data_IF_556346098175
#
_entry.id   IF_556346098175
#
_cell.length_a   1.000
_cell.length_b   1.000
_cell.length_c   1.000
_cell.angle_alpha   90.00
_cell.angle_beta   90.00
_cell.angle_gamma   90.00
#
_symmetry.space_group_name_H-M   'P 1'
#
loop_
_entity.id
_entity.type
_entity.pdbx_description
1 polymer ?
#
# COMPACT_ATOMS: atom_id res chain seq x y z
N UNK A 1 -2.56 25.46 -24.33
CA UNK A 1 -2.85 24.04 -23.16
C UNK A 1 -1.36 24.26 -22.22
N UNK A 2 -1.26 24.20 -21.42
CA UNK A 2 -0.24 23.48 -20.42
C UNK A 2 -0.22 22.15 -20.46
N UNK A 3 0.11 20.60 -20.79
CA UNK A 3 -0.21 20.14 -20.52
C UNK A 3 0.00 19.64 -19.17
N UNK A 4 -0.75 18.90 -18.53
CA UNK A 4 -0.76 18.13 -16.71
C UNK A 4 0.54 18.00 -16.52
N UNK A 5 1.33 17.95 -15.94
CA UNK A 5 2.35 17.67 -15.37
C UNK A 5 2.08 15.79 -15.47
N UNK A 6 2.39 15.15 -16.25
CA UNK A 6 2.30 13.65 -16.05
C UNK A 6 3.17 13.20 -14.50
N UNK A 7 2.47 12.98 -14.11
CA UNK A 7 3.01 12.02 -12.72
C UNK A 7 3.83 11.09 -13.01
N UNK A 8 4.96 11.48 -12.25
CA UNK A 8 6.08 10.01 -13.01
C UNK A 8 5.91 9.52 -11.57
N UNK A 9 6.07 7.73 -11.95
CA UNK A 9 5.57 6.47 -10.73
C UNK A 9 6.35 5.41 -11.77
N UNK A 10 6.90 4.72 -10.51
CA UNK A 10 7.68 3.45 -10.91
C UNK A 10 6.56 2.11 -11.19
N UNK A 11 6.54 1.87 -12.16
CA UNK A 11 5.81 0.67 -12.90
C UNK A 11 6.15 -0.41 -12.42
N UNK A 12 6.17 -1.58 -11.59
CA UNK A 12 6.53 -2.68 -11.28
C UNK A 12 6.78 -4.02 -12.24
N UNK A 13 8.33 -4.32 -11.97
CA UNK A 13 9.16 -5.57 -12.79
C UNK A 13 8.68 -6.25 -12.54
N UNK A 14 7.38 -6.98 -12.73
CA UNK A 14 7.26 -8.78 -12.35
C UNK A 14 6.15 -9.31 -13.06
N UNK A 15 5.95 -10.61 -12.77
CA UNK A 15 5.72 -11.41 -13.86
C UNK A 15 4.11 -11.52 -13.87
N UNK A 16 3.50 -10.79 -13.77
CA UNK A 16 2.18 -10.04 -13.23
C UNK A 16 1.40 -10.34 -15.08
N UNK A 17 0.37 -11.33 -14.75
CA UNK A 17 -0.67 -10.60 -16.02
C UNK A 17 -1.15 -9.70 -16.58
N UNK A 18 -1.04 -9.63 -18.12
CA UNK A 18 -1.38 -8.43 -18.64
C UNK A 18 -2.58 -7.56 -18.36
N UNK A 19 -3.55 -8.26 -17.88
CA UNK A 19 -4.45 -7.64 -17.27
C UNK A 19 -4.44 -6.48 -15.82
N UNK A 20 -3.48 -7.10 -15.33
CA UNK A 20 -3.27 -6.55 -13.80
C UNK A 20 -2.30 -5.41 -14.50
N UNK A 21 -2.91 -4.09 -13.60
CA UNK A 21 -2.06 -2.78 -13.78
C UNK A 21 -1.48 -2.47 -12.35
N UNK A 22 -0.62 -1.75 -12.04
CA UNK A 22 -0.06 -1.69 -11.31
C UNK A 22 1.05 -0.53 -11.39
N UNK A 23 1.19 0.69 -10.32
CA UNK A 23 2.20 1.68 -10.52
C UNK A 23 2.58 1.71 -8.50
N UNK A 24 3.42 2.27 -8.28
CA UNK A 24 4.20 3.41 -7.28
C UNK A 24 4.22 4.86 -7.67
N UNK A 25 3.23 5.63 -6.55
CA UNK A 25 3.57 6.98 -6.90
C UNK A 25 4.80 7.31 -6.27
N UNK A 26 5.77 8.67 -6.68
CA UNK A 26 7.00 9.43 -5.77
C UNK A 26 6.11 10.31 -4.85
N UNK A 27 7.15 11.12 -4.19
CA UNK A 27 7.02 12.06 -3.75
C UNK A 27 6.32 13.63 -4.25
N UNK A 28 7.10 13.46 -4.99
CA UNK A 28 6.33 14.67 -6.48
C UNK A 28 5.25 14.50 -7.23
N UNK A 29 5.17 15.63 -7.85
CA UNK A 29 3.61 15.79 -8.83
C UNK A 29 2.28 15.91 -8.48
N UNK A 30 2.32 16.84 -6.84
CA UNK A 30 0.89 16.58 -6.14
C UNK A 30 0.83 18.18 -6.00
N UNK A 31 0.51 18.63 -5.02
CA UNK A 31 0.06 20.05 -4.40
C UNK A 31 0.44 20.50 -2.79
N UNK A 32 0.96 19.84 -2.08
CA UNK A 32 1.48 19.62 -0.89
C UNK A 32 2.95 20.38 -0.91
N UNK A 33 3.22 20.99 -0.22
CA UNK A 33 4.40 22.22 0.19
C UNK A 33 4.66 21.80 1.76
N UNK A 34 5.90 22.86 2.06
CA UNK A 34 6.85 22.99 3.00
C UNK A 34 7.19 21.55 3.53
N UNK A 35 7.14 20.62 4.52
CA UNK A 35 7.42 19.37 5.26
C UNK A 35 7.01 18.14 4.12
N UNK A 36 6.14 18.44 3.76
CA UNK A 36 5.19 17.32 2.87
C UNK A 36 5.52 18.05 1.53
N UNK A 37 5.95 18.95 0.68
CA UNK A 37 6.66 18.84 -0.67
C UNK A 37 7.50 17.99 -1.09
N UNK A 38 8.07 18.34 -2.16
CA UNK A 38 9.44 17.78 -2.69
C UNK A 38 10.70 17.98 -2.35
N UNK A 39 11.09 17.67 -3.20
CA UNK A 39 12.75 17.99 -2.49
C UNK A 39 12.96 19.67 -2.88
N UNK A 40 12.49 20.55 -3.02
CA UNK A 40 12.06 22.06 -3.08
C UNK A 40 11.35 22.44 -2.39
N UNK A 41 10.58 21.57 -1.78
CA UNK A 41 9.37 22.34 -0.55
C UNK A 41 8.40 22.47 -1.51
N UNK A 42 7.73 21.97 -2.62
CA UNK A 42 6.83 22.18 -3.54
C UNK A 42 6.03 20.98 -4.02
N UNK A 43 5.14 20.88 -4.55
CA UNK A 43 4.77 19.99 -5.56
C UNK A 43 4.54 18.19 -4.92
N UNK A 44 4.73 18.66 -3.62
CA UNK A 44 4.38 16.91 -2.98
C UNK A 44 2.82 16.33 -2.63
N UNK A 45 3.17 14.91 -3.23
CA UNK A 45 2.14 14.47 -3.41
C UNK A 45 1.63 13.08 -1.98
N UNK A 46 1.51 14.17 -1.44
CA UNK A 46 1.27 13.74 -0.01
C UNK A 46 0.02 13.26 0.48
N UNK A 47 -0.59 12.01 0.77
CA UNK A 47 -1.95 11.38 -0.15
C UNK A 47 -2.78 11.09 1.86
N UNK A 48 -2.03 11.12 3.08
CA UNK A 48 -2.07 10.99 4.18
C UNK A 48 -3.04 12.20 4.80
N UNK A 49 -4.31 11.70 5.13
CA UNK A 49 -4.88 12.41 6.23
C UNK A 49 -4.62 12.94 6.97
N UNK A 50 -3.82 12.26 8.00
CA UNK A 50 -3.60 11.80 9.40
C UNK A 50 -2.40 12.44 9.77
N UNK A 51 -1.42 13.28 8.96
CA UNK A 51 0.15 13.47 9.22
C UNK A 51 -0.16 15.05 9.81
N UNK A 52 -0.82 15.89 9.19
CA UNK A 52 -1.29 17.08 9.57
C UNK A 52 -0.61 18.18 8.33
N UNK A 53 -0.96 18.00 7.39
CA UNK A 53 -0.63 18.73 5.40
C UNK A 53 -2.12 19.59 5.56
N UNK A 54 -2.31 20.20 4.76
CA UNK A 54 -3.34 20.72 4.39
C UNK A 54 -4.12 20.28 3.65
N UNK A 55 -5.64 19.85 4.23
CA UNK A 55 -6.60 18.66 3.55
C UNK A 55 -6.63 19.25 2.02
N UNK A 56 -6.85 20.22 1.66
CA UNK A 56 -7.19 20.58 0.22
C UNK A 56 -5.81 19.92 -0.83
N UNK A 57 -4.87 20.55 -0.48
CA UNK A 57 -3.37 19.74 -0.49
C UNK A 57 -3.66 18.48 -1.05
N UNK A 58 -3.87 17.69 -0.01
CA UNK A 58 -4.29 16.01 -0.06
C UNK A 58 -5.47 15.81 -0.37
N UNK A 59 -6.07 16.41 -0.88
CA UNK A 59 -7.30 16.07 -1.57
C UNK A 59 -7.47 15.95 -3.01
N UNK A 60 -6.69 17.22 -3.41
CA UNK A 60 -5.91 17.38 -4.98
C UNK A 60 -5.18 16.43 -4.92
N UNK A 61 -4.03 15.97 -4.49
CA UNK A 61 -3.25 14.26 -4.63
C UNK A 61 -3.88 13.54 -4.53
N UNK A 62 -4.96 13.37 -3.66
CA UNK A 62 -5.96 11.98 -4.19
C UNK A 62 -6.61 12.01 -5.07
N UNK A 63 -6.98 13.32 -5.79
CA UNK A 63 -7.72 13.22 -7.09
C UNK A 63 -6.84 12.88 -8.29
N UNK A 64 -5.68 13.17 -7.98
CA UNK A 64 -4.06 13.34 -9.61
C UNK A 64 -4.08 11.70 -9.27
N UNK A 65 -4.32 11.04 -8.28
CA UNK A 65 -3.88 9.70 -8.08
C UNK A 65 -5.40 8.88 -8.38
N UNK A 66 -6.83 9.13 -8.29
CA UNK A 66 -8.14 8.81 -8.45
C UNK A 66 -7.85 8.88 -10.07
N UNK A 67 -7.82 9.81 -10.83
CA UNK A 67 -7.58 10.40 -12.30
C UNK A 67 -6.40 9.38 -12.99
N UNK A 68 -5.48 8.91 -12.38
CA UNK A 68 -4.59 8.16 -13.07
C UNK A 68 -4.72 6.23 -12.73
N UNK A 69 -5.76 6.28 -11.99
CA UNK A 69 -6.12 4.67 -11.53
C UNK A 69 -7.64 5.07 -12.48
N UNK A 70 -8.31 5.84 -12.88
CA UNK A 70 -9.43 5.82 -13.64
C UNK A 70 -10.76 5.05 -12.75
N UNK A 71 -10.56 4.99 -11.39
CA UNK A 71 -11.60 4.86 -10.62
C UNK A 71 -11.36 5.31 -9.23
N UNK A 72 -12.00 5.63 -8.43
CA UNK A 72 -12.00 5.80 -7.03
C UNK A 72 -11.44 4.77 -6.07
N UNK A 73 -9.76 5.14 -5.56
CA UNK A 73 -9.89 4.16 -4.31
C UNK A 73 -10.43 3.97 -3.24
N UNK A 74 -11.09 3.08 -2.31
CA UNK A 74 -11.44 3.57 -0.87
C UNK A 74 -10.15 3.07 -0.13
N UNK A 75 -9.99 4.49 0.15
CA UNK A 75 -8.64 4.79 1.05
C UNK A 75 -8.77 3.90 2.82
N UNK A 76 -7.71 3.26 3.15
CA UNK A 76 -7.72 2.81 4.42
C UNK A 76 -7.52 3.94 5.36
N UNK A 77 -7.40 3.55 6.77
CA UNK A 77 -6.95 4.09 8.08
C UNK A 77 -5.79 3.13 8.61
N UNK A 78 -4.78 2.65 8.07
CA UNK A 78 -4.27 2.43 8.23
C UNK A 78 -3.23 2.55 9.40
N UNK A 79 -3.27 1.31 10.67
CA UNK A 79 -2.67 1.44 11.88
C UNK A 79 -1.87 0.65 12.14
N UNK A 80 -1.13 0.14 10.89
CA UNK A 80 0.04 -0.65 11.64
C UNK A 80 -0.44 -2.41 11.98
N UNK A 81 -1.55 -2.76 11.92
CA UNK A 81 -2.41 -3.96 12.15
C UNK A 81 -1.72 -4.73 11.03
N UNK A 82 -2.52 -6.12 11.05
CA UNK A 82 -2.32 -7.36 10.32
C UNK A 82 -3.70 -7.76 9.99
N UNK A 83 -4.69 -6.34 9.59
CA UNK A 83 -5.77 -6.71 9.37
C UNK A 83 -6.46 -6.78 7.55
N UNK A 84 -7.22 -7.18 7.36
CA UNK A 84 -7.11 -7.57 5.19
C UNK A 84 -8.62 -7.24 5.62
N UNK A 85 -8.97 -6.39 4.65
CA UNK A 85 -10.35 -6.13 3.99
C UNK A 85 -10.63 -6.51 3.01
N UNK A 86 -11.78 -6.90 2.07
CA UNK A 86 -12.13 -6.39 1.06
C UNK A 86 -12.40 -5.37 0.31
N UNK A 87 -11.99 -4.71 -0.85
CA UNK A 87 -11.86 -3.53 -1.18
C UNK A 87 -13.34 -2.61 -1.48
N UNK A 88 -14.49 -3.37 -1.90
CA UNK A 88 -15.65 -3.15 -2.45
C UNK A 88 -16.49 -3.15 -1.05
N UNK A 89 -15.92 -4.09 0.19
CA UNK A 89 -16.81 -3.62 1.36
C UNK A 89 -16.06 -2.89 2.44
N UNK A 90 -15.30 -1.69 1.84
CA UNK A 90 -14.56 -1.05 2.78
C UNK A 90 -15.46 -0.03 2.27
N UNK A 91 -15.70 1.04 3.69
CA UNK A 91 -16.74 1.97 3.80
C UNK A 91 -15.76 3.31 4.30
N UNK A 92 -15.16 3.73 3.66
CA UNK A 92 -14.15 4.59 3.40
C UNK A 92 -13.38 5.29 4.62
N UNK A 93 -12.34 4.95 4.64
CA UNK A 93 -11.18 4.82 5.76
C UNK A 93 -11.39 4.38 6.92
N UNK A 94 -11.91 2.71 6.57
CA UNK A 94 -11.55 1.40 7.29
C UNK A 94 -10.04 1.14 7.52
N UNK A 95 -10.46 0.92 9.38
CA UNK A 95 -9.21 0.67 10.17
C UNK A 95 -8.46 -0.91 8.91
N UNK A 96 -7.50 -0.62 8.75
CA UNK A 96 -7.27 -2.06 7.87
C UNK A 96 -5.68 -1.49 7.53
N UNK A 97 -4.63 -2.73 7.24
CA UNK A 97 -3.06 -2.32 6.52
C UNK A 97 -3.62 -3.06 5.30
N UNK A 98 -4.25 -3.95 4.58
CA UNK A 98 -4.39 -4.57 3.41
C UNK A 98 -5.65 -4.44 2.39
N UNK A 99 -5.72 -4.78 1.83
CA UNK A 99 -7.15 -4.61 1.20
C UNK A 99 -6.90 -5.72 -0.39
N UNK A 100 -7.97 -6.38 -0.75
CA UNK A 100 -7.93 -7.50 -1.89
C UNK A 100 -8.91 -6.99 -2.51
N UNK A 101 -9.17 -7.53 -3.41
CA UNK A 101 -10.62 -8.03 -4.82
C UNK A 101 -9.97 -8.53 -5.66
N UNK A 102 -11.34 -9.13 -6.01
CA UNK A 102 -11.69 -10.34 -7.57
C UNK A 102 -12.39 -9.33 -8.14
N UNK A 103 -12.69 -7.91 -8.38
CA UNK A 103 -13.88 -7.41 -8.93
C UNK A 103 -13.40 -6.19 -9.65
N UNK A 104 -13.15 -6.40 -11.44
CA UNK A 104 -12.58 -5.84 -12.47
C UNK A 104 -12.42 -4.00 -12.01
N UNK A 105 -11.71 -3.18 -12.41
CA UNK A 105 -11.82 -1.80 -11.78
C UNK A 105 -12.41 -1.14 -10.35
N UNK A 106 -12.10 -2.16 -9.85
CA UNK A 106 -11.87 -1.77 -8.06
C UNK A 106 -10.23 -1.73 -7.80
N UNK A 107 -9.31 -0.93 -7.54
CA UNK A 107 -7.88 -0.47 -7.33
C UNK A 107 -7.76 -1.46 -5.85
N UNK A 108 -6.78 -1.58 -5.30
CA UNK A 108 -6.46 -1.67 -3.81
C UNK A 108 -5.47 -1.09 -4.08
N UNK A 109 -5.36 -0.06 -3.18
CA UNK A 109 -4.62 1.11 -2.69
C UNK A 109 -3.76 1.13 -0.94
N UNK A 110 -2.51 1.37 -0.89
CA UNK A 110 -1.71 1.84 0.55
C UNK A 110 -0.82 3.08 0.12
N UNK A 111 -0.91 3.69 1.56
CA UNK A 111 -0.22 4.55 1.42
C UNK A 111 1.16 4.51 2.30
N UNK A 112 2.30 4.74 1.77
CA UNK A 112 3.96 4.25 2.95
C UNK A 112 4.41 5.71 2.49
N UNK A 113 5.00 5.94 3.51
CA UNK A 113 6.33 6.85 3.19
C UNK A 113 7.82 5.71 3.39
N UNK A 114 8.40 5.17 4.68
CA UNK A 114 9.03 4.68 4.86
C UNK A 114 8.71 2.58 5.00
N UNK A 115 7.81 2.41 5.22
CA UNK A 115 6.93 1.34 5.82
C UNK A 115 7.00 0.38 4.36
N UNK A 116 6.77 -0.88 4.20
CA UNK A 116 6.98 -1.86 2.86
C UNK A 116 5.69 -1.88 2.13
N UNK A 117 5.57 -1.67 1.13
CA UNK A 117 4.86 -1.42 0.36
C UNK A 117 4.55 -2.96 -0.20
N UNK A 118 3.78 -3.92 -0.02
CA UNK A 118 3.48 -5.00 -0.82
C UNK A 118 2.32 -5.52 -1.86
N UNK A 119 2.64 -5.09 -3.04
CA UNK A 119 1.20 -5.27 -4.46
C UNK A 119 1.33 -7.07 -4.63
N UNK A 120 0.04 -7.44 -4.30
CA UNK A 120 -0.04 -8.82 -5.06
C UNK A 120 -1.14 -9.36 -6.09
N UNK A 121 -0.69 -10.31 -7.04
CA UNK A 121 -1.80 -10.69 -7.54
C UNK A 121 -1.72 -11.89 -7.98
N UNK A 122 -2.67 -13.23 -8.49
CA UNK A 122 -2.24 -14.19 -8.79
C UNK A 122 -1.88 -14.45 -10.23
N UNK A 123 -1.48 -15.62 -10.55
CA UNK A 123 -1.11 -15.88 -12.18
C UNK A 123 -1.83 -15.74 -13.04
N UNK A 124 -2.98 -15.74 -12.54
CA UNK A 124 -4.20 -15.64 -13.56
C UNK A 124 -4.88 -14.86 -13.48
N UNK A 125 -4.56 -13.53 -12.85
CA UNK A 125 -5.49 -12.43 -12.55
C UNK A 125 -6.29 -11.97 -12.20
N UNK A 126 -6.83 -13.12 -11.30
CA UNK A 126 -8.35 -12.98 -11.10
C UNK A 126 -8.44 -12.05 -9.91
N UNK A 127 -7.60 -12.41 -8.75
CA UNK A 127 -7.27 -11.43 -7.38
C UNK A 127 -6.35 -10.75 -7.40
N UNK A 128 -6.26 -9.25 -7.00
CA UNK A 128 -5.15 -8.69 -6.64
C UNK A 128 -5.46 -8.17 -4.74
N UNK A 129 -4.21 -7.79 -4.53
CA UNK A 129 -3.76 -7.21 -3.14
C UNK A 129 -2.74 -5.89 -2.91
N UNK A 130 -2.94 -5.02 -2.33
CA UNK A 130 -2.52 -4.38 -1.40
C UNK A 130 -1.77 -4.51 -0.26
N UNK A 131 -0.92 -4.65 0.44
CA UNK A 131 -0.81 -4.39 1.68
C UNK A 131 0.46 -3.31 2.22
N UNK A 132 0.11 -2.85 3.29
CA UNK A 132 1.29 -2.24 4.24
C UNK A 132 1.95 -2.62 5.20
N UNK A 133 3.35 -3.35 4.91
CA UNK A 133 3.45 -3.53 6.14
C UNK A 133 5.02 -3.29 6.43
N UNK A 134 4.21 -2.38 7.38
CA UNK A 134 5.00 -1.63 8.48
C UNK A 134 5.36 -2.60 9.76
N UNK A 135 6.87 -2.55 10.31
CA UNK A 135 7.35 -3.88 11.32
C UNK A 135 6.11 -4.28 12.18
N UNK A 136 5.03 -3.86 12.70
CA UNK A 136 4.43 -4.34 13.67
C UNK A 136 3.47 -5.31 12.54
N UNK A 137 2.80 -4.45 11.53
CA UNK A 137 1.94 -5.56 10.90
C UNK A 137 2.72 -6.65 10.01
N UNK A 138 3.78 -6.81 9.90
CA UNK A 138 4.53 -7.81 9.53
C UNK A 138 5.08 -8.69 10.33
N UNK A 139 5.38 -8.23 11.88
CA UNK A 139 5.11 -9.08 12.97
C UNK A 139 4.05 -9.83 13.22
N UNK A 140 2.88 -9.25 13.26
CA UNK A 140 1.54 -9.99 13.43
C UNK A 140 0.98 -10.44 12.23
N UNK A 141 1.57 -10.80 10.73
CA UNK A 141 1.23 -11.54 9.94
C UNK A 141 0.02 -10.55 8.86
N UNK A 142 0.16 -9.22 8.74
CA UNK A 142 -0.38 -8.81 7.45
C UNK A 142 -0.70 -9.80 6.04
N UNK A 143 0.77 -10.37 5.68
CA UNK A 143 1.30 -10.30 4.60
C UNK A 143 0.74 -12.17 4.41
N UNK A 144 1.03 -12.84 5.80
CA UNK A 144 -0.05 -13.95 5.76
C UNK A 144 -1.23 -13.98 5.62
N UNK A 145 -1.64 -12.89 6.57
CA UNK A 145 -3.60 -13.17 6.51
C UNK A 145 -3.98 -12.30 5.32
N UNK A 146 -3.02 -11.72 3.85
CA UNK A 146 -3.40 -10.89 2.79
C UNK A 146 -3.41 -12.40 1.85
N UNK A 147 -2.19 -12.97 2.06
CA UNK A 147 -2.32 -14.14 1.11
C UNK A 147 -3.43 -15.41 1.16
N UNK A 148 -3.93 -15.63 2.94
CA UNK A 148 -5.12 -16.16 3.23
C UNK A 148 -6.24 -15.49 3.02
N UNK A 149 -6.72 -14.12 2.81
CA UNK A 149 -7.78 -14.11 1.96
C UNK A 149 -7.96 -14.19 0.86
N UNK A 150 -6.65 -14.14 -0.12
CA UNK A 150 -6.82 -13.90 -1.11
C UNK A 150 -7.10 -15.82 -1.71
N UNK A 151 -6.35 -16.38 -1.04
CA UNK A 151 -6.43 -17.73 -1.57
C UNK A 151 -7.99 -18.49 -1.09
N UNK A 152 -8.64 -17.89 -0.30
CA UNK A 152 -10.25 -18.22 0.12
C UNK A 152 -11.07 -18.13 -1.37
N UNK A 153 -10.89 -16.80 -1.97
CA UNK A 153 -11.22 -16.50 -3.11
C UNK A 153 -11.16 -17.93 -4.56
N UNK A 154 -9.71 -18.02 -4.48
CA UNK A 154 -8.75 -18.58 -5.89
C UNK A 154 -8.43 -20.38 -5.34
N UNK A 155 -8.72 -20.43 -4.12
CA UNK A 155 -7.93 -21.70 -4.13
C UNK A 155 -6.83 -21.64 -3.37
N UNK A 156 -6.26 -22.92 -2.40
CA UNK A 156 -4.99 -23.05 -2.40
C UNK A 156 -3.80 -23.20 -2.76
N UNK A 157 -3.96 -24.05 -4.09
CA UNK A 157 -3.45 -24.01 -4.78
C UNK A 157 -2.64 -23.02 -5.60
N UNK A 158 -3.63 -21.46 -5.77
CA UNK A 158 -2.95 -20.79 -6.60
C UNK A 158 -1.56 -20.35 -6.23
N UNK A 159 -1.38 -19.79 -7.84
CA UNK A 159 0.55 -19.47 -7.44
C UNK A 159 0.00 -17.91 -7.44
N UNK A 160 0.36 -17.16 -6.10
CA UNK A 160 0.78 -15.92 -5.63
C UNK A 160 2.45 -15.20 -6.17
N UNK A 161 2.20 -13.87 -6.71
CA UNK A 161 3.16 -13.45 -6.99
C UNK A 161 3.43 -12.15 -6.17
N UNK A 162 4.23 -11.56 -5.46
CA UNK A 162 4.39 -10.05 -5.02
C UNK A 162 5.33 -9.46 -5.63
N UNK A 163 5.31 -8.20 -5.22
CA UNK A 163 6.30 -7.24 -5.54
C UNK A 163 6.75 -6.37 -4.97
N UNK A 164 7.36 -6.31 -4.05
CA UNK A 164 7.76 -5.31 -3.22
C UNK A 164 8.56 -3.99 -3.43
N UNK A 165 7.95 -3.08 -3.04
CA UNK A 165 7.82 -1.60 -3.54
C UNK A 165 9.31 -0.88 -2.46
N UNK A 166 9.68 0.51 -3.08
CA UNK A 166 10.43 1.22 -2.47
C UNK A 166 9.96 1.33 -0.73
N UNK A 167 11.30 1.01 0.07
CA UNK A 167 10.87 1.47 1.24
C UNK A 167 12.25 1.58 2.31
N UNK A 168 12.42 2.57 3.64
CA UNK A 168 13.39 1.99 4.14
C UNK A 168 14.42 1.27 4.03
N UNK A 169 15.63 0.85 4.10
CA UNK A 169 16.99 0.06 4.23
C UNK A 169 17.37 -0.02 5.65
N UNK A 170 17.80 -1.34 6.24
CA UNK A 170 18.30 -1.25 7.66
C UNK A 170 19.44 -0.66 8.02
N UNK A 171 20.02 -0.13 6.97
CA UNK A 171 21.05 0.92 7.50
C UNK A 171 20.56 2.58 7.66
N UNK A 172 19.20 2.73 7.92
CA UNK A 172 18.93 3.76 7.71
C UNK A 172 17.34 3.43 8.68
N UNK A 173 16.83 2.14 8.92
CA UNK A 173 16.19 1.42 9.90
C UNK A 173 16.31 1.86 11.66
N UNK A 174 16.45 2.82 12.28
CA UNK A 174 17.34 2.57 13.58
C UNK A 174 15.60 1.93 14.71
N UNK A 175 16.01 0.93 15.21
CA UNK A 175 15.05 0.56 15.65
C UNK A 175 15.69 0.20 17.08
N UNK A 176 14.70 0.55 18.46
CA UNK A 176 15.00 -0.29 19.98
C UNK A 176 15.09 -1.36 20.23
N UNK A 177 15.26 -1.67 21.59
CA UNK A 177 14.95 -2.92 22.35
C UNK A 177 13.63 -2.94 22.00
N UNK A 178 12.93 -2.71 22.41
CA UNK A 178 11.45 -2.81 22.10
C UNK A 178 10.73 -3.41 20.74
N UNK A 179 11.23 -3.14 19.66
CA UNK A 179 10.75 -3.59 17.91
C UNK A 179 11.47 -5.22 18.02
N UNK A 180 12.74 -4.84 18.65
CA UNK A 180 13.26 -6.50 19.02
C UNK A 180 12.86 -7.52 19.26
N UNK A 181 12.46 -7.22 20.45
CA UNK A 181 11.34 -8.08 21.68
C UNK A 181 9.96 -8.28 21.24
N UNK A 182 9.27 -7.18 20.41
CA UNK A 182 8.11 -7.78 19.92
C UNK A 182 8.43 -8.95 18.82
N UNK A 183 9.34 -8.74 18.02
CA UNK A 183 9.43 -9.75 16.68
C UNK A 183 10.37 -11.14 16.95
N UNK A 184 10.88 -11.28 18.56
CA UNK A 184 11.13 -12.17 18.93
C UNK A 184 9.96 -13.01 19.80
N UNK A 185 8.84 -12.29 19.96
CA UNK A 185 7.73 -12.40 21.09
C UNK A 185 7.00 -13.32 19.61
N UNK A 186 6.83 -12.65 18.81
CA UNK A 186 5.80 -12.95 17.43
C UNK A 186 6.31 -14.36 16.61
N UNK A 187 7.91 -14.28 16.61
CA UNK A 187 8.63 -15.48 16.11
C UNK A 187 8.28 -16.64 16.88
N UNK A 188 7.91 -16.82 18.78
CA UNK A 188 7.82 -17.93 19.21
C UNK A 188 6.20 -17.96 18.80
N UNK A 189 5.99 -17.34 18.77
CA UNK A 189 3.82 -17.38 18.98
C UNK A 189 4.08 -18.42 17.33
N UNK A 190 4.46 -18.00 16.35
CA UNK A 190 4.85 -18.11 15.22
C UNK A 190 4.87 -19.79 14.77
N UNK A 191 6.02 -20.08 15.70
CA UNK A 191 6.54 -21.77 15.84
C UNK A 191 5.53 -22.75 16.71
N UNK A 192 4.55 -21.97 17.60
CA UNK A 192 3.93 -23.00 18.38
C UNK A 192 2.27 -22.98 18.09
N UNK A 193 2.32 -22.24 16.71
CA UNK A 193 0.45 -22.81 16.05
C UNK A 193 0.86 -23.47 15.05
#
# INVERSE_FOLDING_TARGET
MQSKPELEVIVPEWNAPENIKAFFTLRSGGMSAGAYGDKDGFCGLNLGNHVGDNKYSVRGNRRIVTDMLGAEPKWLSQVHSSRVVRAEDNNAEEQADAEFTTAAGIPCVVMTADCVPVLLCDKKGIVIAAAHAGWKGLADGVLQNTVAAMRKEIGDEAEIIAWIGPHIRKDHFEVRVDVADYYRASAVKAAAD
#
